data_IF_876660353519
#
_entry.id   IF_876660353519
#
_cell.length_a   1.000
_cell.length_b   1.000
_cell.length_c   1.000
_cell.angle_alpha   90.00
_cell.angle_beta   90.00
_cell.angle_gamma   90.00
#
_symmetry.space_group_name_H-M   'P 1'
#
loop_
_entity.id
_entity.type
_entity.pdbx_description
1 polymer ?
#
# COMPACT_ATOMS: atom_id res chain seq x y z
N UNK A 1 18.54 -10.11 -0.64
CA UNK A 1 18.95 -9.94 0.99
C UNK A 1 19.41 -8.21 1.10
N UNK A 2 18.80 -7.66 2.11
CA UNK A 2 19.26 -6.56 2.07
C UNK A 2 20.40 -6.15 2.88
N UNK A 3 21.23 -4.96 2.08
CA UNK A 3 22.94 -4.56 2.82
C UNK A 3 22.96 -4.75 4.04
N UNK A 4 24.50 -4.78 5.11
CA UNK A 4 24.37 -4.80 6.09
C UNK A 4 24.03 -3.28 6.74
N UNK A 5 24.63 -2.56 6.11
CA UNK A 5 24.10 -1.19 6.22
C UNK A 5 22.73 -0.48 6.68
N UNK A 6 21.96 -1.38 5.33
CA UNK A 6 20.23 -1.37 5.42
C UNK A 6 19.72 -2.15 7.16
N UNK A 7 20.19 -3.10 7.40
CA UNK A 7 20.23 -4.21 8.86
C UNK A 7 20.09 -3.27 9.86
N UNK A 8 21.25 -2.39 9.60
CA UNK A 8 22.30 -1.74 11.05
C UNK A 8 21.33 -0.30 11.02
N UNK A 9 20.61 -0.03 9.87
CA UNK A 9 19.90 1.38 10.28
C UNK A 9 18.39 0.78 10.54
N UNK A 10 17.70 -0.36 10.47
CA UNK A 10 16.88 -0.87 10.22
C UNK A 10 16.48 -1.20 11.96
N UNK A 11 17.83 -1.64 12.46
CA UNK A 11 17.79 -2.59 13.71
C UNK A 11 17.88 -0.89 14.65
N UNK A 12 18.28 0.13 14.25
CA UNK A 12 18.58 1.74 15.46
C UNK A 12 17.67 2.51 15.31
N UNK A 13 16.66 2.37 14.15
CA UNK A 13 15.45 3.13 13.75
C UNK A 13 14.51 3.64 15.46
N UNK A 14 14.55 2.99 16.36
CA UNK A 14 13.78 3.24 17.70
C UNK A 14 14.69 3.54 18.26
N UNK A 15 16.05 3.66 18.79
CA UNK A 15 16.94 3.78 19.41
C UNK A 15 17.15 5.55 19.40
N UNK A 16 18.07 5.35 17.65
CA UNK A 16 17.75 6.90 17.06
C UNK A 16 16.38 8.06 17.19
N UNK A 17 15.53 7.54 17.25
CA UNK A 17 14.54 8.43 17.84
C UNK A 17 14.28 8.46 19.57
N UNK A 18 14.70 8.05 19.99
CA UNK A 18 14.85 7.56 21.85
C UNK A 18 15.99 9.06 22.00
N UNK A 19 16.96 8.66 21.39
CA UNK A 19 18.24 9.45 21.40
C UNK A 19 17.61 11.17 21.01
N UNK A 20 16.71 11.47 20.92
CA UNK A 20 16.09 12.57 19.99
C UNK A 20 15.03 13.11 20.35
N UNK A 21 14.68 12.03 21.89
CA UNK A 21 13.47 12.30 22.52
C UNK A 21 13.06 13.72 22.62
N UNK A 22 13.71 14.80 23.57
CA UNK A 22 13.82 16.68 23.38
C UNK A 22 13.23 17.16 22.36
N UNK A 23 14.22 17.06 21.29
CA UNK A 23 13.83 17.41 19.92
C UNK A 23 12.28 17.25 19.69
N UNK A 24 11.90 15.92 19.50
CA UNK A 24 10.74 15.41 19.09
C UNK A 24 9.79 15.51 20.14
N UNK A 25 9.64 15.60 21.43
CA UNK A 25 8.89 16.52 22.21
C UNK A 25 8.32 17.82 22.00
N UNK A 26 9.40 18.41 21.18
CA UNK A 26 9.26 20.22 20.99
C UNK A 26 8.86 20.20 19.89
N UNK A 27 8.89 19.34 18.93
CA UNK A 27 8.23 19.66 17.27
C UNK A 27 7.18 19.57 17.28
N UNK A 28 6.66 18.94 18.34
CA UNK A 28 4.85 18.93 18.30
C UNK A 28 4.39 18.95 19.38
N UNK A 29 2.80 19.88 19.96
CA UNK A 29 2.52 20.22 21.19
C UNK A 29 1.95 19.18 22.10
N UNK A 30 2.75 18.15 22.20
CA UNK A 30 2.38 16.78 22.42
C UNK A 30 1.18 15.93 22.81
N UNK A 31 0.98 15.73 20.93
CA UNK A 31 0.11 15.07 20.71
C UNK A 31 0.51 13.80 20.18
N UNK A 32 1.28 13.63 19.02
CA UNK A 32 2.10 12.24 18.64
C UNK A 32 2.82 11.63 19.08
N UNK A 33 4.06 12.93 19.95
CA UNK A 33 4.67 12.07 20.60
C UNK A 33 4.69 11.47 21.89
N UNK A 34 3.53 12.44 22.56
CA UNK A 34 2.58 11.75 24.07
C UNK A 34 2.18 10.41 23.32
N UNK A 35 1.16 10.40 22.55
CA UNK A 35 0.71 9.46 22.19
C UNK A 35 1.57 8.12 21.84
N UNK A 36 2.85 8.37 21.16
CA UNK A 36 3.71 7.25 21.09
C UNK A 36 4.51 6.65 21.85
N UNK A 37 5.02 7.84 23.13
CA UNK A 37 5.69 7.45 24.41
C UNK A 37 4.47 6.30 25.18
N UNK A 38 3.20 6.81 25.16
CA UNK A 38 2.09 6.27 26.08
C UNK A 38 1.95 4.34 25.34
N UNK A 39 2.32 4.41 24.23
CA UNK A 39 2.31 3.22 23.57
C UNK A 39 3.40 2.45 23.29
N UNK A 40 4.44 2.83 23.49
CA UNK A 40 5.94 2.19 23.21
C UNK A 40 6.31 2.20 24.97
N UNK A 41 5.70 2.44 26.04
CA UNK A 41 5.99 2.00 27.75
C UNK A 41 4.86 0.81 28.29
N UNK A 42 3.80 0.84 27.24
CA UNK A 42 2.68 -0.53 26.89
C UNK A 42 2.68 -1.76 26.69
N UNK A 43 2.47 -2.48 26.70
CA UNK A 43 2.16 -4.26 25.71
C UNK A 43 1.87 -3.59 24.29
N UNK A 44 1.21 -2.54 23.92
CA UNK A 44 0.57 -2.36 22.77
C UNK A 44 1.36 -2.13 21.68
N UNK A 45 2.96 -1.50 21.47
CA UNK A 45 3.53 -1.56 20.56
C UNK A 45 4.24 -2.79 20.05
N UNK A 46 4.75 -3.26 18.67
CA UNK A 46 4.61 -4.19 17.80
C UNK A 46 6.42 -4.88 18.40
N UNK A 47 6.38 -5.74 19.32
CA UNK A 47 7.79 -6.57 19.27
C UNK A 47 8.24 -7.19 18.23
N UNK A 48 7.77 -7.19 16.77
CA UNK A 48 8.20 -7.15 15.77
C UNK A 48 9.44 -6.20 14.80
N UNK A 49 10.56 -6.78 14.91
CA UNK A 49 11.82 -5.73 14.85
C UNK A 49 11.71 -4.63 13.69
N UNK A 50 10.71 -5.64 12.45
CA UNK A 50 10.43 -4.73 11.22
C UNK A 50 8.95 -3.63 11.34
N UNK A 51 8.63 -4.16 11.80
CA UNK A 51 7.20 -3.05 12.20
C UNK A 51 7.53 -2.09 13.24
N UNK A 52 8.51 -2.27 14.24
CA UNK A 52 8.76 -0.86 15.05
C UNK A 52 9.54 -0.53 14.76
N UNK A 53 10.35 -0.85 14.01
CA UNK A 53 11.51 0.18 12.95
C UNK A 53 10.62 1.22 11.50
N UNK A 54 9.66 0.15 11.27
CA UNK A 54 9.13 0.78 10.26
C UNK A 54 7.61 2.30 11.03
N UNK A 55 7.57 1.46 11.94
CA UNK A 55 6.08 2.82 12.88
C UNK A 55 7.46 3.76 13.67
N UNK A 56 8.43 3.55 13.95
CA UNK A 56 9.86 4.69 14.94
C UNK A 56 9.97 5.29 13.84
N UNK A 57 10.75 4.99 12.42
CA UNK A 57 10.86 5.98 11.22
C UNK A 57 10.06 6.92 11.42
N UNK A 58 8.40 6.01 10.79
CA UNK A 58 7.30 7.48 10.84
C UNK A 58 7.32 8.36 11.35
N UNK A 59 7.42 8.40 12.90
CA UNK A 59 6.85 9.21 13.70
C UNK A 59 8.31 10.30 13.90
N UNK A 60 9.36 9.58 14.04
CA UNK A 60 11.00 10.09 13.58
C UNK A 60 10.71 11.29 11.96
N UNK A 61 10.39 10.51 11.33
CA UNK A 61 10.23 11.52 10.05
C UNK A 61 8.70 12.49 9.92
N UNK A 62 7.87 12.39 10.84
CA UNK A 62 6.82 13.29 11.13
C UNK A 62 7.31 14.70 12.21
N UNK A 63 8.10 14.11 13.07
CA UNK A 63 8.38 15.06 14.04
C UNK A 63 9.83 15.68 14.02
N UNK A 64 10.59 15.14 12.77
CA UNK A 64 11.91 15.81 12.69
C UNK A 64 11.86 15.82 11.45
N UNK A 65 12.07 15.19 11.00
CA UNK A 65 11.87 14.52 8.95
C UNK A 65 13.46 15.04 8.41
N UNK A 66 14.64 14.73 9.57
CA UNK A 66 16.00 14.90 9.38
C UNK A 66 16.51 13.71 8.30
N UNK A 67 17.08 14.57 7.76
CA UNK A 67 18.15 13.23 6.39
C UNK A 67 18.47 12.20 6.95
N UNK A 68 18.92 11.60 7.96
CA UNK A 68 18.56 10.43 8.64
C UNK A 68 17.63 9.53 8.85
N UNK A 69 16.34 10.29 8.86
CA UNK A 69 15.14 9.92 8.69
C UNK A 69 14.42 8.94 7.22
N UNK A 70 14.72 9.86 6.72
CA UNK A 70 14.86 9.93 4.93
C UNK A 70 15.50 8.65 4.46
N UNK A 71 16.76 8.51 4.98
CA UNK A 71 17.79 7.74 4.64
C UNK A 71 17.21 6.13 5.67
N UNK A 72 16.74 6.38 6.65
CA UNK A 72 16.53 5.32 7.24
C UNK A 72 14.43 4.46 6.07
N UNK A 73 14.15 5.58 5.93
CA UNK A 73 13.30 5.19 5.04
C UNK A 73 13.26 4.38 3.83
N UNK A 74 14.30 5.23 3.02
CA UNK A 74 14.80 4.27 2.22
C UNK A 74 15.69 2.90 2.26
N UNK A 75 16.31 3.11 3.15
CA UNK A 75 17.04 1.48 3.46
C UNK A 75 15.63 0.61 3.66
N UNK A 76 14.12 1.13 4.79
CA UNK A 76 13.24 0.39 4.64
C UNK A 76 12.55 0.00 3.20
N UNK A 77 12.50 0.69 2.58
CA UNK A 77 11.66 0.11 1.07
C UNK A 77 12.77 -0.63 0.58
N UNK A 78 14.00 -0.77 0.23
CA UNK A 78 14.92 -1.38 -0.24
C UNK A 78 14.94 -2.84 0.28
N UNK A 79 14.35 -2.87 1.81
CA UNK A 79 14.81 -4.27 1.96
C UNK A 79 13.21 -5.05 2.31
N UNK A 80 12.47 -4.28 2.42
CA UNK A 80 11.01 -5.36 3.04
C UNK A 80 10.24 -4.81 1.30
N UNK A 81 10.28 -3.35 0.56
CA UNK A 81 9.07 -3.40 -0.43
C UNK A 81 8.15 -1.87 -0.13
N UNK A 82 8.33 -0.76 -0.93
CA UNK A 82 7.30 0.17 -0.59
C UNK A 82 6.19 -0.01 0.01
N UNK A 83 5.07 -1.20 -0.44
CA UNK A 83 4.05 -1.00 -0.24
C UNK A 83 3.73 -2.02 1.05
N UNK A 84 4.59 -2.66 1.50
CA UNK A 84 4.75 -3.84 2.54
C UNK A 84 4.95 -2.37 3.56
N UNK A 85 6.07 -1.54 3.17
CA UNK A 85 6.60 -0.29 4.51
C UNK A 85 5.17 0.55 4.72
N UNK A 86 4.56 0.86 3.51
CA UNK A 86 2.97 1.64 3.29
C UNK A 86 2.26 1.47 4.18
N UNK A 87 1.84 -0.39 4.39
CA UNK A 87 0.83 -0.76 4.94
C UNK A 87 1.22 -1.14 6.65
N UNK A 88 2.52 -1.21 6.53
CA UNK A 88 2.97 -1.14 8.18
C UNK A 88 2.22 0.07 8.70
N UNK A 89 2.98 1.42 7.63
CA UNK A 89 2.77 2.77 7.86
C UNK A 89 1.24 3.04 8.44
N UNK A 90 0.42 2.50 7.67
CA UNK A 90 -1.07 3.48 7.86
C UNK A 90 -1.50 2.83 9.15
N UNK A 91 -1.14 1.82 10.12
CA UNK A 91 -1.44 1.53 10.86
C UNK A 91 -0.80 2.26 12.39
N UNK A 92 -0.28 3.24 11.82
CA UNK A 92 0.15 3.86 13.39
C UNK A 92 -0.89 5.47 13.82
N UNK A 93 -1.56 5.80 12.65
CA UNK A 93 -2.50 6.68 13.21
C UNK A 93 -3.38 6.27 14.14
N UNK A 94 -4.43 5.05 13.79
CA UNK A 94 -5.30 3.86 14.48
C UNK A 94 -4.63 3.23 15.88
N UNK A 95 -3.46 3.01 15.76
CA UNK A 95 -2.87 2.37 16.84
C UNK A 95 -2.78 3.81 18.03
N UNK A 96 -2.30 5.29 17.56
CA UNK A 96 -1.59 5.79 18.38
C UNK A 96 -3.12 6.59 19.16
N UNK A 97 -4.09 6.73 18.34
CA UNK A 97 -5.55 6.71 18.56
C UNK A 97 -5.88 8.40 18.19
N UNK A 98 -5.19 8.88 17.23
CA UNK A 98 -5.05 10.69 16.73
C UNK A 98 -6.52 10.87 16.18
N UNK A 99 -7.23 9.92 15.89
CA UNK A 99 -8.64 10.66 15.31
C UNK A 99 -8.68 9.93 13.88
N UNK A 100 -9.66 10.09 13.08
CA UNK A 100 -10.03 9.37 12.02
C UNK A 100 -9.39 9.95 10.93
N UNK A 101 -9.11 11.41 10.62
CA UNK A 101 -8.18 12.03 10.03
C UNK A 101 -6.51 11.39 9.21
N UNK A 102 -6.12 10.79 10.13
CA UNK A 102 -4.92 9.86 10.31
C UNK A 102 -3.88 11.57 10.12
N UNK A 103 -4.03 11.94 10.87
CA UNK A 103 -3.00 13.44 11.02
C UNK A 103 -1.84 12.97 10.73
N UNK A 104 -1.12 11.49 11.26
CA UNK A 104 0.74 11.29 11.10
C UNK A 104 0.75 10.89 9.51
N UNK A 105 -0.10 9.97 8.70
CA UNK A 105 0.01 9.99 7.51
C UNK A 105 0.17 11.01 6.76
N UNK A 106 -1.23 11.84 7.13
CA UNK A 106 -1.04 13.65 6.50
C UNK A 106 0.35 13.93 6.27
N UNK A 107 0.55 14.02 7.54
CA UNK A 107 1.87 15.23 7.50
C UNK A 107 3.41 14.26 7.21
N UNK A 108 3.22 13.19 6.72
CA UNK A 108 4.23 12.19 6.19
C UNK A 108 4.54 12.45 4.77
N UNK A 109 2.73 12.29 4.42
CA UNK A 109 2.72 12.39 3.23
C UNK A 109 2.60 13.86 2.31
N UNK A 110 2.60 14.98 3.25
CA UNK A 110 3.09 16.10 3.24
C UNK A 110 4.83 16.67 2.75
N UNK A 111 5.50 15.83 4.01
CA UNK A 111 7.08 15.68 4.36
C UNK A 111 7.78 15.00 2.71
N UNK A 112 6.93 13.94 2.27
CA UNK A 112 7.38 12.96 1.37
C UNK A 112 7.11 13.28 0.17
N UNK A 113 5.59 14.44 -0.45
CA UNK A 113 5.61 14.92 -1.14
C UNK A 113 6.78 16.44 -1.93
N UNK A 114 7.27 16.68 -0.94
CA UNK A 114 8.28 17.72 -0.82
C UNK A 114 8.99 17.29 -1.56
N UNK A 115 9.61 17.31 -2.60
CA UNK A 115 10.90 17.05 -3.41
C UNK A 115 12.01 17.56 -3.49
N UNK A 116 11.73 19.11 -3.02
CA UNK A 116 12.96 20.00 -2.92
C UNK A 116 13.23 20.18 -1.19
N UNK A 117 12.56 20.14 -0.40
CA UNK A 117 12.65 19.98 1.22
C UNK A 117 13.59 18.41 1.14
N UNK A 118 13.12 17.24 0.57
CA UNK A 118 13.66 15.96 0.82
C UNK A 118 15.28 16.29 0.07
N UNK A 119 15.53 16.67 -1.32
CA UNK A 119 17.07 17.07 -1.36
C UNK A 119 17.76 18.09 -1.04
N UNK A 120 17.15 18.96 -0.14
CA UNK A 120 18.11 20.30 0.33
C UNK A 120 18.37 19.79 1.61
N UNK A 121 17.78 18.36 2.42
CA UNK A 121 17.88 17.71 3.68
C UNK A 121 19.37 16.70 3.53
N UNK A 122 18.97 16.10 2.13
CA UNK A 122 19.97 15.34 1.79
C UNK A 122 21.13 15.30 1.26
N UNK A 123 20.95 16.52 0.72
CA UNK A 123 22.44 17.00 -0.26
C UNK A 123 22.64 17.89 1.36
N UNK A 124 22.35 18.81 2.42
CA UNK A 124 23.12 19.13 3.25
C UNK A 124 23.85 18.30 4.49
N UNK A 125 23.35 16.83 4.79
CA UNK A 125 24.08 15.57 4.96
C UNK A 125 25.90 15.51 4.20
N UNK A 126 26.10 16.05 3.08
CA UNK A 126 27.48 15.35 2.75
C UNK A 126 26.73 14.39 1.64
N UNK A 127 25.65 13.72 1.60
CA UNK A 127 25.35 13.02 0.37
C UNK A 127 25.61 13.21 -0.74
N UNK A 128 26.58 11.94 -1.64
CA UNK A 128 26.68 12.30 -3.26
C UNK A 128 25.41 12.61 -3.75
N UNK A 129 25.50 13.27 -4.90
CA UNK A 129 24.50 14.06 -5.54
C UNK A 129 23.71 12.66 -6.57
N UNK A 130 24.15 11.33 -6.67
CA UNK A 130 23.90 10.38 -7.10
C UNK A 130 22.55 9.59 -6.46
N UNK A 131 23.21 9.71 -5.15
CA UNK A 131 22.62 8.49 -3.97
C UNK A 131 21.62 9.94 -3.50
N UNK A 132 21.60 10.98 -3.16
CA UNK A 132 20.44 12.10 -3.44
C UNK A 132 19.22 12.01 -4.41
N UNK A 133 19.41 11.71 -5.44
CA UNK A 133 18.71 11.71 -6.46
C UNK A 133 17.92 10.24 -6.77
N UNK A 134 18.26 9.31 -5.67
CA UNK A 134 17.90 7.88 -5.81
C UNK A 134 17.22 7.44 -4.68
N UNK A 135 17.67 8.08 -3.86
CA UNK A 135 16.75 8.31 -2.47
C UNK A 135 16.05 9.27 -2.40
N UNK A 136 15.72 10.27 -2.93
CA UNK A 136 14.60 11.36 -3.53
C UNK A 136 14.04 10.50 -4.54
N UNK A 137 13.85 10.00 -5.11
CA UNK A 137 13.12 9.38 -6.08
C UNK A 137 11.91 7.96 -5.64
N UNK A 138 12.68 7.20 -4.76
CA UNK A 138 12.11 6.12 -3.50
C UNK A 138 11.44 6.68 -2.92
N UNK A 139 11.99 7.62 -1.77
CA UNK A 139 11.26 8.23 -0.71
C UNK A 139 10.12 8.81 -1.16
N UNK A 140 9.71 9.91 -2.33
CA UNK A 140 9.07 10.15 -2.85
C UNK A 140 7.75 9.77 -3.38
N UNK A 141 8.16 8.62 -4.31
CA UNK A 141 7.28 7.30 -4.55
C UNK A 141 6.91 6.93 -3.43
N UNK A 142 7.00 6.58 -2.33
CA UNK A 142 6.26 6.23 -0.63
C UNK A 142 5.03 7.09 -0.94
N UNK A 143 5.04 7.86 -1.25
CA UNK A 143 3.48 8.86 -0.70
C UNK A 143 2.99 7.90 -1.85
N UNK A 144 2.50 7.28 -2.91
CA UNK A 144 1.55 6.51 -3.62
C UNK A 144 1.14 5.74 -2.97
N UNK A 145 2.18 5.05 -2.36
CA UNK A 145 2.02 3.43 -1.43
C UNK A 145 1.18 4.32 -0.08
N UNK A 146 1.71 5.20 0.48
CA UNK A 146 1.26 5.69 2.01
C UNK A 146 -0.12 6.09 1.42
N UNK A 147 -0.62 6.97 0.10
CA UNK A 147 -1.72 7.09 0.17
C UNK A 147 -2.82 6.03 -0.11
N UNK A 148 -2.35 4.80 -0.63
CA UNK A 148 -3.60 3.95 -0.68
C UNK A 148 -3.53 2.83 0.04
N UNK A 149 -2.48 2.91 1.11
CA UNK A 149 -2.93 1.91 1.92
C UNK A 149 -3.93 2.54 2.89
N UNK A 150 -4.91 0.93 3.05
CA UNK A 150 -5.76 0.81 3.75
C UNK A 150 -6.98 1.67 3.27
N UNK A 151 -6.66 2.02 2.41
CA UNK A 151 -7.96 2.88 0.78
C UNK A 151 -9.11 2.31 1.21
N UNK A 152 -9.17 0.59 0.20
CA UNK A 152 -10.20 -0.23 0.43
C UNK A 152 -10.93 -0.09 1.99
N UNK A 153 -10.74 -0.06 3.04
CA UNK A 153 -11.41 -0.24 4.47
C UNK A 153 -12.23 0.93 4.94
N UNK A 154 -12.24 1.79 3.86
CA UNK A 154 -12.68 2.92 4.34
C UNK A 154 -14.59 3.00 3.47
N UNK A 155 -15.40 4.11 4.00
CA UNK A 155 -16.60 3.88 3.71
C UNK A 155 -16.55 4.75 2.64
N UNK A 156 -18.08 4.71 1.56
CA UNK A 156 -18.32 5.28 0.67
C UNK A 156 -18.58 7.33 1.09
N UNK A 157 -18.07 7.55 0.03
CA UNK A 157 -18.15 9.29 0.54
C UNK A 157 -18.07 10.23 -0.96
N UNK A 158 -18.84 10.75 -1.28
CA UNK A 158 -18.76 12.10 -2.10
C UNK A 158 -17.40 11.71 -3.16
N UNK A 159 -17.95 11.42 -4.38
CA UNK A 159 -16.83 11.26 -5.50
C UNK A 159 -16.36 12.91 -5.48
N UNK A 160 -15.23 13.06 -5.94
CA UNK A 160 -14.71 14.61 -6.54
C UNK A 160 -15.76 14.49 -7.96
N UNK A 161 -15.94 15.88 -8.35
CA UNK A 161 -16.80 16.28 -9.47
C UNK A 161 -16.88 17.37 -10.36
N UNK A 162 -15.61 18.16 -9.96
CA UNK A 162 -15.10 19.29 -10.51
C UNK A 162 -13.67 19.62 -10.02
N UNK A 163 -13.30 20.29 -11.08
CA UNK A 163 -11.37 20.68 -10.78
C UNK A 163 -11.51 21.64 -9.46
N UNK A 164 -12.41 22.70 -9.13
CA UNK A 164 -12.36 23.25 -7.61
C UNK A 164 -12.58 22.48 -6.72
N UNK A 165 -12.96 21.20 -6.77
CA UNK A 165 -12.60 20.21 -5.10
C UNK A 165 -11.66 19.34 -5.12
N UNK A 166 -10.78 19.20 -6.54
CA UNK A 166 -9.62 18.75 -6.50
C UNK A 166 -8.78 19.48 -6.51
N UNK A 167 -8.72 21.14 -6.32
CA UNK A 167 -7.65 21.93 -5.99
C UNK A 167 -7.72 22.07 -4.48
N UNK A 168 -9.08 21.94 -3.94
CA UNK A 168 -9.58 21.91 -2.25
C UNK A 168 -8.65 20.74 -1.96
N UNK A 169 -9.27 19.34 -2.34
CA UNK A 169 -8.79 18.64 -1.75
C UNK A 169 -7.05 18.14 -1.61
N UNK A 170 -6.09 18.73 -2.75
CA UNK A 170 -5.27 19.11 -2.73
C UNK A 170 -4.28 20.01 -1.78
N UNK A 171 -4.77 21.33 -1.96
CA UNK A 171 -4.55 22.12 -0.76
C UNK A 171 -4.43 21.83 1.02
N UNK A 172 -6.31 21.67 1.01
CA UNK A 172 -6.60 20.88 2.56
C UNK A 172 -7.07 19.73 2.77
N UNK A 173 -6.62 18.85 1.62
CA UNK A 173 -7.35 17.66 2.04
C UNK A 173 -6.20 16.51 3.35
N UNK A 174 -6.56 15.53 3.63
CA UNK A 174 -6.16 15.11 4.51
C UNK A 174 -5.95 13.39 3.81
N UNK A 175 -5.08 12.48 4.47
CA UNK A 175 -5.20 11.52 3.61
C UNK A 175 -6.70 10.98 4.13
N UNK A 176 -7.02 10.46 4.51
CA UNK A 176 -8.52 9.97 4.54
C UNK A 176 -9.12 10.43 4.01
N UNK A 177 -9.22 11.84 3.75
CA UNK A 177 -9.83 12.54 2.44
C UNK A 177 -9.71 11.89 0.93
N UNK A 178 -8.70 11.68 1.01
CA UNK A 178 -8.03 11.34 -0.48
C UNK A 178 -8.40 10.47 -0.89
N UNK A 179 -8.17 9.19 0.68
CA UNK A 179 -8.45 7.51 0.62
C UNK A 179 -9.80 7.20 -0.19
N UNK A 180 -10.69 8.08 0.51
CA UNK A 180 -12.01 7.91 0.29
C UNK A 180 -12.56 8.68 -1.43
N UNK A 181 -11.82 9.70 -1.81
CA UNK A 181 -11.74 10.20 -2.91
C UNK A 181 -11.70 9.32 -3.78
N UNK A 182 -10.14 8.39 -3.45
CA UNK A 182 -10.41 7.21 -4.42
C UNK A 182 -10.71 6.14 -4.83
N UNK A 183 -11.63 6.06 -4.08
CA UNK A 183 -12.55 4.62 -3.17
C UNK A 183 -12.92 3.93 -4.73
N UNK A 184 -14.02 4.82 -5.24
CA UNK A 184 -14.65 4.13 -6.60
C UNK A 184 -13.90 4.20 -7.94
N UNK A 185 -12.41 4.74 -7.83
CA UNK A 185 -11.50 4.27 -8.94
C UNK A 185 -10.74 2.67 -8.59
N UNK A 186 -10.58 2.92 -6.81
CA UNK A 186 -10.11 1.56 -6.37
C UNK A 186 -10.94 0.58 -6.51
N UNK A 187 -12.40 0.57 -6.01
CA UNK A 187 -13.71 -0.83 -6.65
C UNK A 187 -13.48 -0.85 -7.88
N UNK A 188 -13.47 0.01 -8.92
CA UNK A 188 -13.93 -0.11 -10.24
C UNK A 188 -12.83 0.69 -11.28
N UNK A 189 -11.95 -0.15 -11.68
CA UNK A 189 -10.59 0.66 -11.98
C UNK A 189 -10.61 0.52 -13.65
N UNK A 190 -11.47 -0.05 -14.26
CA UNK A 190 -12.24 0.03 -15.34
C UNK A 190 -13.32 1.15 -15.86
N UNK A 191 -13.69 1.44 -14.28
CA UNK A 191 -14.97 2.30 -14.45
C UNK A 191 -14.89 3.86 -14.78
N UNK A 192 -15.65 4.44 -15.12
CA UNK A 192 -15.68 6.19 -15.62
C UNK A 192 -15.13 7.05 -14.79
N UNK A 193 -14.78 6.29 -13.27
CA UNK A 193 -14.65 7.40 -12.81
C UNK A 193 -13.18 8.02 -12.68
N UNK A 194 -12.14 6.42 -13.06
CA UNK A 194 -10.88 6.90 -13.22
C UNK A 194 -10.64 7.79 -14.41
N UNK A 195 -11.06 7.87 -15.44
CA UNK A 195 -11.20 8.99 -16.69
C UNK A 195 -11.48 10.22 -16.29
N UNK A 196 -13.12 10.18 -15.31
CA UNK A 196 -13.29 11.56 -14.86
C UNK A 196 -12.26 12.49 -14.39
N UNK A 197 -11.50 11.88 -13.26
CA UNK A 197 -10.73 12.42 -12.11
C UNK A 197 -8.85 12.97 -12.84
N UNK A 198 -9.05 11.80 -13.51
CA UNK A 198 -8.05 12.13 -14.50
C UNK A 198 -8.11 13.59 -15.53
N UNK A 199 -9.47 13.72 -16.21
CA UNK A 199 -9.76 14.79 -16.84
C UNK A 199 -9.97 15.90 -15.94
N UNK A 200 -10.43 15.83 -14.85
CA UNK A 200 -10.26 17.52 -13.62
C UNK A 200 -9.33 17.39 -13.42
N UNK A 201 -7.91 16.56 -13.39
CA UNK A 201 -6.56 16.90 -13.28
C UNK A 201 -6.11 17.61 -14.40
N UNK A 202 -6.59 17.60 -15.79
CA UNK A 202 -6.20 18.42 -16.81
C UNK A 202 -7.08 19.79 -16.97
N UNK A 203 -8.07 19.94 -16.67
CA UNK A 203 -9.24 20.82 -16.55
C UNK A 203 -7.94 21.83 -15.05
N UNK A 204 -7.50 21.54 -14.49
CA UNK A 204 -6.73 22.03 -13.42
C UNK A 204 -5.19 22.04 -13.77
N UNK A 205 -4.79 22.06 -15.09
CA UNK A 205 -3.22 22.05 -15.25
C UNK A 205 -2.61 21.59 -14.11
N UNK A 206 -3.14 20.18 -14.15
CA UNK A 206 -2.02 19.35 -12.49
C UNK A 206 -1.86 18.28 -13.13
N UNK A 207 -1.05 18.08 -14.08
CA UNK A 207 -0.25 17.00 -15.17
C UNK A 207 0.34 16.15 -14.35
N UNK A 208 1.46 16.18 -13.26
CA UNK A 208 1.91 15.27 -12.41
C UNK A 208 1.01 14.51 -11.84
N UNK A 209 -0.42 15.05 -11.08
CA UNK A 209 -1.21 14.50 -10.47
C UNK A 209 -1.85 13.25 -11.33
N UNK A 210 -2.07 14.06 -12.89
CA UNK A 210 -2.78 13.08 -14.04
C UNK A 210 -2.30 12.07 -13.79
N UNK A 211 -0.63 11.57 -14.00
CA UNK A 211 0.12 10.92 -14.11
C UNK A 211 0.09 10.09 -13.07
N UNK A 212 0.19 10.33 -11.41
CA UNK A 212 0.02 9.42 -10.73
C UNK A 212 -1.20 9.09 -10.35
N UNK A 213 -2.80 9.04 -10.61
CA UNK A 213 -3.88 8.50 -11.11
C UNK A 213 -4.01 7.71 -11.68
N UNK A 214 -3.38 8.01 -13.35
CA UNK A 214 -3.12 6.60 -13.98
C UNK A 214 -2.34 5.73 -13.68
N UNK A 215 -1.23 5.68 -13.24
CA UNK A 215 -0.48 4.56 -12.39
C UNK A 215 -1.10 3.72 -11.19
N UNK A 216 -2.18 4.90 -10.46
CA UNK A 216 -2.94 4.25 -9.52
C UNK A 216 -3.98 3.55 -10.18
N UNK A 217 -4.32 3.69 -11.47
CA UNK A 217 -5.44 3.28 -11.76
C UNK A 217 -4.92 1.76 -12.77
N UNK A 218 -3.31 2.17 -12.87
CA UNK A 218 -2.84 0.76 -13.56
C UNK A 218 -2.45 -0.40 -12.29
N UNK A 219 -2.39 -0.13 -11.24
CA UNK A 219 -1.82 -0.95 -9.94
C UNK A 219 -3.46 -1.54 -9.78
N UNK A 220 -4.30 -0.55 -9.48
CA UNK A 220 -5.69 -1.57 -9.29
C UNK A 220 -6.57 -2.26 -10.43
N UNK A 221 -5.92 -2.08 -11.55
CA UNK A 221 -6.01 -3.00 -12.73
C UNK A 221 -5.39 -4.57 -12.11
N UNK A 222 -4.24 -4.42 -12.23
CA UNK A 222 -3.16 -5.78 -12.13
C UNK A 222 -4.12 -5.93 -10.65
N UNK A 223 -4.17 -5.90 -9.66
CA UNK A 223 -4.52 -6.42 -8.35
C UNK A 223 -5.81 -6.78 -8.63
N UNK A 224 -6.74 -6.36 -9.21
CA UNK A 224 -8.47 -7.25 -9.62
C UNK A 224 -8.26 -8.10 -10.49
N UNK A 225 -7.14 -8.11 -11.27
CA UNK A 225 -6.94 -9.09 -12.25
C UNK A 225 -6.19 -10.40 -12.21
N UNK A 226 -5.25 -10.20 -10.63
CA UNK A 226 -5.09 -10.77 -9.64
C UNK A 226 -5.71 -11.75 -8.85
N UNK A 227 -6.72 -11.25 -8.06
CA UNK A 227 -7.72 -11.24 -7.48
C UNK A 227 -8.70 -12.71 -8.20
N UNK A 228 -9.05 -11.68 -9.31
CA UNK A 228 -10.09 -12.47 -10.36
C UNK A 228 -9.18 -14.14 -10.43
N UNK A 229 -7.87 -13.78 -10.68
CA UNK A 229 -6.91 -15.43 -11.30
C UNK A 229 -7.54 -16.19 -10.19
N UNK A 230 -7.20 -15.52 -8.96
CA UNK A 230 -7.21 -16.45 -7.44
C UNK A 230 -8.65 -16.90 -7.07
N UNK A 231 -9.17 -16.12 -7.28
CA UNK A 231 -10.89 -16.19 -7.27
C UNK A 231 -10.72 -17.84 -8.08
N UNK A 232 -10.93 -17.50 -9.56
CA UNK A 232 -10.96 -19.05 -10.34
C UNK A 232 -10.09 -19.88 -9.71
N UNK A 233 -9.14 -19.71 -9.29
CA UNK A 233 -8.14 -21.08 -8.77
C UNK A 233 -9.08 -21.33 -7.61
N UNK A 234 -9.40 -20.78 -7.00
CA UNK A 234 -10.50 -21.07 -5.30
C UNK A 234 -11.33 -21.78 -6.02
N UNK A 235 -12.53 -21.74 -6.70
CA UNK A 235 -13.17 -21.98 -6.98
C UNK A 235 -13.01 -23.43 -7.77
N UNK A 236 -11.96 -23.51 -8.64
CA UNK A 236 -11.64 -24.86 -8.93
C UNK A 236 -11.18 -25.83 -7.95
N UNK A 237 -10.15 -25.28 -7.21
CA UNK A 237 -10.28 -26.40 -5.94
C UNK A 237 -11.43 -26.71 -5.38
N UNK A 238 -12.18 -25.81 -5.35
CA UNK A 238 -13.57 -25.76 -4.65
C UNK A 238 -14.34 -27.19 -5.04
N UNK A 239 -14.49 -27.15 -6.75
CA UNK A 239 -15.27 -28.00 -7.52
C UNK A 239 -14.42 -29.39 -7.70
N UNK A 240 -13.25 -28.93 -7.89
CA UNK A 240 -12.61 -31.17 -7.95
C UNK A 240 -12.86 -31.48 -6.40
N UNK A 241 -12.86 -30.73 -4.93
CA UNK A 241 -12.76 -31.15 -4.00
C UNK A 241 -14.23 -31.76 -3.42
N UNK A 242 -14.91 -31.48 -4.28
CA UNK A 242 -17.02 -31.50 -3.81
C UNK A 242 -17.04 -32.48 -4.68
N UNK A 243 -16.31 -32.65 -6.20
CA UNK A 243 -16.86 -33.87 -6.83
C UNK A 243 -16.04 -35.67 -6.03
N UNK A 244 -15.02 -35.13 -5.51
CA UNK A 244 -15.02 -36.63 -4.80
C UNK A 244 -13.75 -37.69 -5.52
N UNK A 245 -13.40 -36.58 -6.69
CA UNK A 245 -12.40 -37.60 -7.76
C UNK A 245 -11.09 -36.97 -7.43
N UNK A 246 -10.24 -37.86 -7.51
CA UNK A 246 -9.06 -37.43 -7.89
C UNK A 246 -8.47 -36.35 -9.23
N UNK A 247 -7.69 -35.60 -8.61
CA UNK A 247 -7.08 -35.10 -9.63
C UNK A 247 -7.01 -35.44 -11.15
N UNK A 248 -6.35 -36.32 -11.14
CA UNK A 248 -6.12 -37.83 -12.65
C UNK A 248 -7.47 -37.57 -13.21
N UNK A 249 -8.74 -38.36 -12.48
CA UNK A 249 -9.80 -38.51 -12.66
C UNK A 249 -10.54 -37.61 -13.92
N UNK A 250 -10.78 -36.13 -12.55
CA UNK A 250 -11.16 -34.88 -13.16
C UNK A 250 -10.57 -34.46 -14.19
N UNK A 251 -9.27 -34.35 -14.27
CA UNK A 251 -8.89 -33.66 -15.68
C UNK A 251 -9.07 -34.46 -16.73
N UNK A 252 -9.52 -36.15 -16.60
CA UNK A 252 -9.79 -36.52 -17.64
C UNK A 252 -11.30 -36.72 -18.10
N UNK A 253 -12.09 -36.47 -17.50
CA UNK A 253 -13.66 -36.22 -17.44
C UNK A 253 -13.79 -34.79 -18.07
N UNK A 254 -13.13 -33.52 -17.32
CA UNK A 254 -12.73 -32.38 -18.30
C UNK A 254 -11.86 -32.75 -19.50
N UNK A 255 -11.58 -33.23 -20.10
CA UNK A 255 -10.91 -33.43 -21.18
C UNK A 255 -9.49 -32.82 -21.53
N UNK A 256 -8.73 -32.60 -19.89
CA UNK A 256 -7.09 -32.48 -20.28
C UNK A 256 -6.26 -33.27 -19.34
N UNK A 257 -5.03 -32.73 -19.48
CA UNK A 257 -4.14 -33.39 -18.59
C UNK A 257 -3.82 -32.98 -17.39
N UNK A 258 -3.17 -33.75 -16.31
CA UNK A 258 -3.28 -33.66 -14.72
C UNK A 258 -2.36 -32.37 -14.27
N UNK A 259 -0.87 -32.31 -15.73
CA UNK A 259 -0.54 -30.85 -15.15
C UNK A 259 -1.14 -29.44 -15.59
N UNK A 260 -2.12 -29.75 -16.56
CA UNK A 260 -2.27 -28.59 -16.98
C UNK A 260 -3.81 -28.19 -16.09
N UNK A 261 -4.37 -29.24 -15.52
CA UNK A 261 -5.26 -28.81 -14.20
C UNK A 261 -4.44 -28.20 -13.20
N UNK A 262 -3.55 -28.58 -12.81
CA UNK A 262 -2.52 -27.94 -11.82
C UNK A 262 -2.49 -27.13 -12.21
N UNK A 263 -2.00 -26.41 -13.10
CA UNK A 263 -1.73 -24.74 -13.76
C UNK A 263 -3.21 -24.34 -13.43
N UNK A 264 -4.25 -24.41 -13.61
CA UNK A 264 -5.33 -23.99 -13.50
C UNK A 264 -5.73 -23.51 -12.02
N UNK A 265 -5.70 -25.01 -11.30
CA UNK A 265 -5.81 -24.91 -9.77
C UNK A 265 -5.08 -24.11 -8.88
N UNK A 266 -3.67 -23.84 -9.14
CA UNK A 266 -2.61 -23.28 -8.66
C UNK A 266 -2.98 -21.42 -9.31
N UNK A 267 -3.33 -20.97 -10.56
CA UNK A 267 -4.00 -19.89 -10.85
C UNK A 267 -2.72 -19.10 -11.73
N UNK A 268 -2.07 -20.06 -12.08
CA UNK A 268 -1.20 -19.67 -13.66
C UNK A 268 -1.69 -19.40 -14.67
N UNK A 269 -2.65 -20.39 -15.34
CA UNK A 269 -3.73 -20.38 -16.38
C UNK A 269 -5.02 -20.13 -16.10
N UNK A 270 -5.40 -18.94 -16.74
CA UNK A 270 -6.98 -18.87 -16.42
C UNK A 270 -7.48 -19.73 -17.43
N UNK A 271 -8.23 -20.65 -17.15
CA UNK A 271 -8.86 -21.42 -18.22
C UNK A 271 -10.06 -21.00 -19.02
N UNK A 272 -10.17 -21.06 -20.14
CA UNK A 272 -10.98 -20.51 -21.08
C UNK A 272 -12.31 -20.77 -20.25
N UNK A 273 -13.40 -20.07 -20.61
CA UNK A 273 -14.51 -19.93 -20.52
C UNK A 273 -15.73 -21.55 -20.43
N UNK A 274 -15.03 -21.93 -21.53
CA UNK A 274 -15.90 -23.42 -22.22
C UNK A 274 -15.32 -24.48 -21.04
N UNK A 275 -13.89 -24.38 -20.74
CA UNK A 275 -13.71 -25.30 -19.82
C UNK A 275 -13.86 -25.01 -18.99
N UNK A 276 -14.09 -24.35 -17.92
CA UNK A 276 -14.89 -23.37 -16.56
C UNK A 276 -16.17 -24.31 -16.80
N UNK A 277 -17.33 -23.63 -17.71
CA UNK A 277 -18.67 -24.80 -17.60
C UNK A 277 -18.16 -26.06 -17.77
N UNK A 278 -16.65 -26.95 -18.42
CA UNK A 278 -17.12 -28.14 -18.24
C UNK A 278 -16.80 -28.61 -17.17
N UNK A 279 -15.70 -28.04 -16.23
CA UNK A 279 -15.36 -28.18 -14.73
C UNK A 279 -16.59 -28.01 -13.92
N UNK A 280 -17.45 -26.73 -14.01
CA UNK A 280 -18.60 -26.71 -13.39
C UNK A 280 -19.67 -28.16 -13.37
N UNK A 281 -19.94 -28.28 -14.66
CA UNK A 281 -20.43 -29.60 -15.22
C UNK A 281 -20.03 -30.82 -14.58
N UNK A 282 -18.79 -31.52 -14.48
CA UNK A 282 -18.41 -32.66 -14.04
C UNK A 282 -18.74 -32.43 -12.51
N UNK A 283 -17.88 -31.54 -12.05
CA UNK A 283 -18.33 -31.12 -10.42
C UNK A 283 -19.91 -31.34 -10.06
N UNK A 284 -20.55 -30.75 -10.49
CA UNK A 284 -21.98 -30.86 -10.51
C UNK A 284 -22.37 -32.45 -10.35
N UNK A 285 -22.39 -33.36 -11.43
CA UNK A 285 -22.40 -34.39 -11.77
C UNK A 285 -22.12 -35.75 -10.75
N UNK A 286 -21.18 -35.25 -10.62
CA UNK A 286 -20.33 -35.97 -9.48
C UNK A 286 -20.40 -35.71 -7.86
N UNK A 287 -21.26 -34.81 -7.58
CA UNK A 287 -21.95 -34.39 -6.03
C UNK A 287 -22.62 -35.59 -6.00
N UNK A 288 -22.60 -36.33 -4.67
CA UNK A 288 -23.29 -37.66 -3.92
C UNK A 288 -24.58 -36.99 -3.88
N UNK A 289 -25.75 -37.62 -3.93
CA UNK A 289 -27.28 -37.28 -4.07
C UNK A 289 -27.17 -37.36 -2.36
N UNK A 290 -27.52 -36.48 -1.95
CA UNK A 290 -28.18 -36.69 -0.20
C UNK A 290 -29.46 -37.04 -0.39
#
# INVERSE_FOLDING_TARGET
>A
MPARDDIDRISQAQSRLAARSDRAARADAGTVWSAFMAHTTTPGWPKDKTRSAVLSNLVSLVLLGDAEDIVTLDSLIRSFGAERVATIQSELDDMLGLGPDLPVTTAALRILGDVALIRERLAGSGMSPTKVTATVKRTHHQTFWLLLAGAEDLPRTQTIRTSAQLVDLLEHGTARHWRAALLPLIESPWGPYGEHIVRLTKEANLDAIATVLQECRKVYQQRQEQRERDAIAREIRRLVAISGLTQRQFAAQIGTSPSRLSTYVNGRVIPSAAMLLRIRRVAQAQRPST
#
